data_IF_384268575112
#
_entry.id   IF_384268575112
#
_cell.length_a   1.000
_cell.length_b   1.000
_cell.length_c   1.000
_cell.angle_alpha   90.00
_cell.angle_beta   90.00
_cell.angle_gamma   90.00
#
_symmetry.space_group_name_H-M   'P 1'
#
loop_
_entity.id
_entity.type
_entity.pdbx_description
1 polymer ?
#
# COMPACT_ATOMS: atom_id res chain seq x y z
N UNK A 5 31.49 7.59 -14.52
CA UNK A 5 32.01 6.89 -13.24
C UNK A 5 31.78 5.39 -12.92
N UNK A 6 32.26 4.96 -11.72
CA UNK A 6 32.04 3.59 -11.12
C UNK A 6 30.69 3.66 -10.44
N UNK A 7 30.03 2.50 -10.34
CA UNK A 7 28.57 2.37 -10.22
C UNK A 7 27.87 3.32 -9.26
N UNK A 8 26.73 3.84 -9.72
CA UNK A 8 26.00 4.91 -9.02
C UNK A 8 24.52 4.64 -8.75
N UNK A 9 24.08 3.40 -8.96
CA UNK A 9 22.72 3.01 -8.57
C UNK A 9 21.68 3.79 -9.32
N UNK A 10 20.50 3.21 -9.42
CA UNK A 10 19.48 3.78 -10.29
C UNK A 10 18.18 3.85 -9.57
N UNK A 11 17.23 4.60 -10.13
CA UNK A 11 15.96 4.92 -9.52
C UNK A 11 15.20 3.64 -9.35
N UNK A 12 14.50 3.50 -8.22
CA UNK A 12 13.65 2.35 -8.04
C UNK A 12 13.78 1.84 -6.62
N UNK A 13 13.81 0.53 -6.51
CA UNK A 13 14.07 -0.12 -5.27
C UNK A 13 15.33 -0.93 -5.48
N UNK A 14 16.27 -0.76 -4.54
CA UNK A 14 17.39 -1.68 -4.36
C UNK A 14 16.91 -2.83 -3.50
N UNK A 15 16.06 -2.48 -2.53
CA UNK A 15 15.67 -3.21 -1.31
C UNK A 15 15.46 -4.74 -1.23
N UNK A 16 15.53 -5.44 -2.35
CA UNK A 16 15.34 -6.90 -2.35
C UNK A 16 14.09 -7.23 -1.56
N UNK A 17 13.08 -6.37 -1.69
CA UNK A 17 11.84 -6.54 -0.95
C UNK A 17 11.22 -7.90 -1.22
N UNK A 18 10.97 -8.68 -0.15
CA UNK A 18 10.37 -10.01 -0.24
C UNK A 18 9.07 -9.96 -1.01
N UNK A 19 8.84 -10.93 -1.90
CA UNK A 19 7.62 -10.85 -2.67
C UNK A 19 6.50 -10.47 -1.72
N UNK A 20 5.64 -9.54 -2.10
CA UNK A 20 4.47 -9.20 -1.28
C UNK A 20 4.52 -7.83 -0.65
N UNK A 21 5.70 -7.21 -0.67
CA UNK A 21 5.83 -5.90 -0.07
C UNK A 21 5.59 -4.73 -1.03
N UNK A 22 4.38 -4.16 -0.98
CA UNK A 22 4.16 -2.87 -1.60
C UNK A 22 4.74 -1.74 -0.77
N UNK A 23 4.48 -0.55 -1.28
CA UNK A 23 4.53 0.68 -0.59
C UNK A 23 3.07 1.07 -0.50
N UNK A 24 2.44 0.79 0.63
CA UNK A 24 1.07 1.21 0.94
C UNK A 24 1.23 2.12 2.14
N UNK A 25 1.47 3.43 1.90
CA UNK A 25 1.57 4.35 3.03
C UNK A 25 0.21 4.74 3.57
N UNK A 26 0.21 5.10 4.84
CA UNK A 26 -0.99 5.58 5.47
C UNK A 26 -0.96 7.07 5.39
N UNK A 27 -2.07 7.70 5.72
CA UNK A 27 -2.13 9.12 5.54
C UNK A 27 -1.15 9.81 6.47
N UNK A 28 -0.86 9.16 7.58
CA UNK A 28 0.02 9.77 8.57
C UNK A 28 1.46 9.73 8.09
N UNK A 29 1.79 8.63 7.42
CA UNK A 29 3.12 8.45 6.93
C UNK A 29 3.46 9.47 5.88
N UNK A 30 2.60 9.53 4.86
CA UNK A 30 2.77 10.47 3.79
C UNK A 30 2.95 11.87 4.35
N UNK A 31 2.15 12.23 5.34
CA UNK A 31 2.32 13.49 6.03
C UNK A 31 3.67 13.59 6.75
N UNK A 32 3.93 12.70 7.69
CA UNK A 32 5.02 12.89 8.64
C UNK A 32 6.33 12.54 7.99
N UNK A 33 6.39 11.33 7.46
CA UNK A 33 7.59 10.74 6.94
C UNK A 33 7.97 11.23 5.57
N UNK A 34 7.04 11.82 4.84
CA UNK A 34 7.38 12.32 3.53
C UNK A 34 7.13 13.81 3.43
N UNK A 35 5.91 14.19 3.11
CA UNK A 35 5.57 15.62 3.01
C UNK A 35 6.28 16.54 4.07
N UNK A 36 6.17 16.17 5.36
CA UNK A 36 6.75 16.97 6.45
C UNK A 36 8.26 16.96 6.42
N UNK A 37 8.81 15.77 6.21
CA UNK A 37 10.25 15.55 6.12
C UNK A 37 10.91 16.25 4.92
N UNK A 38 10.29 16.13 3.75
CA UNK A 38 10.63 16.99 2.63
C UNK A 38 10.59 18.42 3.10
N UNK A 39 9.40 18.86 3.51
CA UNK A 39 9.17 20.24 3.92
C UNK A 39 10.15 20.69 4.98
N UNK A 40 10.70 19.75 5.74
CA UNK A 40 11.77 20.08 6.68
C UNK A 40 13.14 20.12 5.95
N UNK A 41 13.28 19.25 4.92
CA UNK A 41 14.53 19.11 4.15
C UNK A 41 15.31 17.86 4.49
N UNK A 42 15.00 16.72 3.84
CA UNK A 42 15.68 15.43 4.17
C UNK A 42 16.61 14.78 3.10
N UNK A 43 16.23 13.60 2.62
CA UNK A 43 16.97 12.75 1.67
C UNK A 43 17.68 11.58 2.34
N UNK A 46 17.96 7.27 0.17
CA UNK A 46 17.03 6.21 -0.27
C UNK A 46 15.93 6.73 -1.18
N UNK A 47 16.18 7.82 -1.88
CA UNK A 47 15.11 8.67 -2.47
C UNK A 47 13.96 7.98 -3.22
N UNK A 48 12.72 8.32 -2.86
CA UNK A 48 11.57 7.52 -3.32
C UNK A 48 10.43 8.24 -4.06
N UNK A 49 10.22 9.51 -3.75
CA UNK A 49 9.14 10.23 -4.38
C UNK A 49 9.69 11.29 -5.34
N UNK A 50 9.29 11.18 -6.60
CA UNK A 50 9.73 12.08 -7.68
C UNK A 50 9.27 13.54 -7.51
N UNK A 51 10.16 14.52 -7.66
CA UNK A 51 9.74 15.90 -7.78
C UNK A 51 9.36 16.14 -9.24
N UNK A 52 8.19 16.74 -9.47
CA UNK A 52 7.68 16.93 -10.83
C UNK A 52 6.66 18.05 -10.83
N UNK A 53 6.64 18.89 -11.86
CA UNK A 53 5.48 19.78 -11.95
C UNK A 53 4.33 19.02 -12.57
N UNK A 54 3.39 18.66 -11.73
CA UNK A 54 2.27 17.93 -12.21
C UNK A 54 1.53 18.78 -13.23
N UNK A 55 1.35 20.06 -12.94
CA UNK A 55 0.44 20.87 -13.75
C UNK A 55 1.00 21.18 -15.17
N UNK A 56 2.22 20.68 -15.44
CA UNK A 56 2.81 20.74 -16.77
C UNK A 56 2.23 19.66 -17.71
N UNK A 57 1.88 18.50 -17.14
CA UNK A 57 1.57 17.31 -17.95
C UNK A 57 0.14 16.77 -17.94
N UNK A 58 -0.25 16.04 -18.98
CA UNK A 58 -1.50 15.30 -18.86
C UNK A 58 -1.28 14.20 -17.83
N UNK A 59 -2.35 13.72 -17.17
CA UNK A 59 -2.13 12.66 -16.17
C UNK A 59 -1.56 11.34 -16.71
N UNK A 60 -1.79 11.00 -17.97
CA UNK A 60 -1.46 9.64 -18.47
C UNK A 60 -0.03 9.49 -18.88
N UNK A 61 0.71 10.61 -18.86
CA UNK A 61 2.14 10.64 -19.21
C UNK A 61 2.90 10.46 -17.92
N UNK A 62 2.26 10.81 -16.80
CA UNK A 62 2.78 10.67 -15.41
C UNK A 62 3.36 9.34 -14.93
N UNK A 63 2.59 8.23 -14.99
CA UNK A 63 3.16 6.97 -14.52
C UNK A 63 4.65 6.74 -14.84
N UNK A 64 5.11 7.08 -16.05
CA UNK A 64 6.50 6.84 -16.42
C UNK A 64 7.49 7.68 -15.67
N UNK A 65 7.01 8.75 -15.04
CA UNK A 65 7.89 9.67 -14.34
C UNK A 65 8.05 9.29 -12.87
N UNK A 66 7.13 8.51 -12.31
CA UNK A 66 7.33 8.04 -10.92
C UNK A 66 8.46 7.02 -10.92
N UNK A 67 9.33 7.00 -9.89
CA UNK A 67 10.38 5.99 -9.90
C UNK A 67 9.88 4.54 -9.78
N UNK A 68 8.63 4.35 -9.37
CA UNK A 68 8.04 3.02 -9.39
C UNK A 68 6.53 3.13 -9.35
N UNK A 69 5.84 2.00 -9.33
CA UNK A 69 4.41 2.12 -9.09
C UNK A 69 3.65 1.24 -10.02
N UNK A 70 2.74 0.46 -9.46
CA UNK A 70 2.09 -0.50 -10.31
C UNK A 70 0.72 0.01 -10.70
N UNK A 71 -0.07 0.37 -9.69
CA UNK A 71 -1.34 0.97 -10.01
C UNK A 71 -1.44 2.41 -9.52
N UNK A 72 -0.35 2.94 -8.97
CA UNK A 72 -0.37 4.33 -8.57
C UNK A 72 1.00 4.96 -8.51
N UNK A 73 1.02 6.28 -8.36
CA UNK A 73 2.23 7.05 -8.46
C UNK A 73 2.18 8.22 -7.57
N UNK A 74 3.22 8.32 -6.75
CA UNK A 74 3.34 9.44 -5.86
C UNK A 74 4.26 10.43 -6.50
N UNK A 75 4.03 11.72 -6.24
CA UNK A 75 4.98 12.79 -6.61
C UNK A 75 4.95 13.91 -5.64
N UNK A 76 6.08 14.57 -5.53
CA UNK A 76 6.09 15.86 -4.92
C UNK A 76 5.93 16.82 -6.07
N UNK A 77 5.15 17.86 -5.85
CA UNK A 77 4.94 18.91 -6.85
C UNK A 77 4.95 20.24 -6.14
N UNK A 78 5.65 21.24 -6.69
CA UNK A 78 6.03 22.52 -6.02
C UNK A 78 5.01 23.21 -5.05
N UNK A 90 -9.28 25.63 -9.51
CA UNK A 90 -8.97 24.30 -10.02
C UNK A 90 -7.49 24.04 -10.36
N UNK A 91 -7.15 24.51 -11.56
CA UNK A 91 -5.84 24.49 -12.19
C UNK A 91 -5.90 23.80 -13.53
N UNK A 92 -4.77 23.73 -14.23
CA UNK A 92 -4.73 23.48 -15.67
C UNK A 92 -3.56 22.58 -15.90
N UNK A 93 -3.75 21.56 -16.71
CA UNK A 93 -2.66 20.63 -16.96
C UNK A 93 -2.81 20.08 -18.33
N UNK A 94 -1.84 20.40 -19.19
CA UNK A 94 -1.79 19.87 -20.53
C UNK A 94 -3.07 20.21 -21.26
N UNK A 95 -3.78 19.17 -21.69
CA UNK A 95 -4.94 19.28 -22.56
C UNK A 95 -6.17 19.67 -21.78
N UNK A 96 -6.01 19.70 -20.46
CA UNK A 96 -7.17 19.90 -19.61
C UNK A 96 -6.99 20.62 -18.30
N UNK A 97 -7.70 20.10 -17.30
CA UNK A 97 -7.79 20.70 -15.97
C UNK A 97 -8.21 19.73 -14.85
N UNK A 98 -7.61 19.90 -13.68
CA UNK A 98 -7.98 19.09 -12.50
C UNK A 98 -9.11 19.67 -11.69
N UNK A 99 -10.13 18.85 -11.44
CA UNK A 99 -11.29 19.38 -10.74
C UNK A 99 -11.40 18.83 -9.33
N UNK A 100 -11.40 19.78 -8.39
CA UNK A 100 -11.63 19.58 -6.96
C UNK A 100 -12.87 18.76 -6.78
N UNK A 101 -12.95 18.01 -5.69
CA UNK A 101 -13.99 17.00 -5.56
C UNK A 101 -14.30 16.56 -4.16
N UNK A 102 -15.56 16.15 -3.97
CA UNK A 102 -16.03 15.74 -2.66
C UNK A 102 -15.52 16.76 -1.67
N UNK A 103 -15.29 16.32 -0.45
CA UNK A 103 -14.81 17.26 0.56
C UNK A 103 -13.42 16.92 1.07
N UNK A 104 -12.59 17.95 1.14
CA UNK A 104 -11.23 17.82 1.65
C UNK A 104 -11.28 17.22 3.02
N UNK A 105 -10.27 16.41 3.34
CA UNK A 105 -10.28 15.58 4.54
C UNK A 105 -9.07 15.96 5.39
N UNK A 106 -9.25 16.13 6.69
CA UNK A 106 -8.17 16.64 7.55
C UNK A 106 -7.31 15.51 8.12
N UNK A 107 -6.03 15.77 8.26
CA UNK A 107 -5.10 14.82 8.84
C UNK A 107 -4.28 15.52 9.90
N UNK A 108 -4.28 14.99 11.12
CA UNK A 108 -3.62 15.63 12.24
C UNK A 108 -2.60 14.71 12.92
N UNK A 109 -1.36 15.16 13.01
CA UNK A 109 -0.29 14.34 13.55
C UNK A 109 0.23 14.89 14.86
N UNK A 110 0.33 14.01 15.85
CA UNK A 110 0.88 14.43 17.11
C UNK A 110 2.34 14.79 16.91
N UNK A 111 2.78 15.80 17.64
CA UNK A 111 1.90 16.60 18.50
C UNK A 111 1.19 17.75 17.79
N UNK A 112 1.56 18.00 16.52
CA UNK A 112 1.27 19.28 15.86
C UNK A 112 0.63 19.21 14.47
N UNK A 113 1.45 19.14 13.44
CA UNK A 113 1.06 19.35 12.04
C UNK A 113 -0.37 18.96 11.60
N UNK A 114 -1.02 19.80 10.79
CA UNK A 114 -2.28 19.44 10.15
C UNK A 114 -2.12 19.54 8.67
N UNK A 115 -2.60 18.52 7.98
CA UNK A 115 -2.51 18.44 6.55
C UNK A 115 -3.86 18.16 5.98
N UNK A 116 -4.03 18.48 4.71
CA UNK A 116 -5.30 18.31 4.08
C UNK A 116 -5.15 17.40 2.89
N UNK A 117 -5.92 16.33 2.86
CA UNK A 117 -6.01 15.57 1.63
C UNK A 117 -7.15 16.16 0.82
N UNK A 118 -6.84 16.57 -0.40
CA UNK A 118 -7.86 17.16 -1.27
C UNK A 118 -7.91 16.22 -2.44
N UNK A 119 -9.13 15.98 -2.94
CA UNK A 119 -9.36 15.06 -4.03
C UNK A 119 -9.68 15.81 -5.35
N UNK A 120 -9.09 15.38 -6.45
CA UNK A 120 -9.30 16.04 -7.71
C UNK A 120 -9.45 15.10 -8.85
N UNK A 121 -10.22 15.50 -9.86
CA UNK A 121 -10.43 14.63 -11.02
C UNK A 121 -10.05 15.34 -12.32
N UNK A 122 -9.48 14.62 -13.27
CA UNK A 122 -9.03 15.27 -14.47
C UNK A 122 -10.10 15.41 -15.53
N UNK A 123 -10.18 16.58 -16.15
CA UNK A 123 -11.07 16.85 -17.29
C UNK A 123 -10.26 17.36 -18.44
N UNK A 124 -10.60 16.86 -19.61
CA UNK A 124 -9.97 17.31 -20.81
C UNK A 124 -10.75 18.55 -21.28
N UNK A 125 -10.02 19.62 -21.60
CA UNK A 125 -10.66 20.78 -22.20
C UNK A 125 -10.71 22.03 -21.34
N UNK A 126 -11.44 23.02 -21.87
CA UNK A 126 -11.82 24.24 -21.17
C UNK A 126 -12.50 23.97 -19.82
N UNK A 127 -12.83 25.03 -19.09
CA UNK A 127 -13.16 24.97 -17.66
C UNK A 127 -14.51 24.36 -17.25
N UNK A 128 -15.57 24.60 -18.03
CA UNK A 128 -16.93 24.49 -17.48
C UNK A 128 -17.38 23.13 -16.82
N UNK A 129 -17.61 21.97 -17.48
CA UNK A 129 -17.89 21.60 -18.93
C UNK A 129 -16.70 21.20 -19.85
N UNK A 130 -15.59 20.82 -19.26
CA UNK A 130 -14.65 20.00 -20.01
C UNK A 130 -15.14 18.58 -19.88
N UNK A 131 -14.59 17.67 -20.65
CA UNK A 131 -15.03 16.27 -20.58
C UNK A 131 -14.34 15.39 -19.50
N UNK A 132 -15.11 14.87 -18.54
CA UNK A 132 -14.58 14.16 -17.34
C UNK A 132 -13.71 12.94 -17.64
N UNK A 133 -12.62 12.72 -16.91
CA UNK A 133 -11.87 11.43 -17.00
C UNK A 133 -11.87 10.54 -15.75
N UNK A 134 -11.19 9.39 -15.80
CA UNK A 134 -10.93 8.57 -14.59
C UNK A 134 -9.65 8.91 -13.85
N UNK A 135 -8.89 9.87 -14.34
CA UNK A 135 -7.70 10.26 -13.64
C UNK A 135 -8.06 10.98 -12.39
N UNK A 136 -7.59 10.41 -11.29
CA UNK A 136 -7.82 10.93 -9.95
C UNK A 136 -6.50 11.43 -9.36
N UNK A 137 -6.56 12.56 -8.67
CA UNK A 137 -5.42 12.96 -7.88
C UNK A 137 -5.81 13.21 -6.44
N UNK A 138 -5.13 12.55 -5.50
CA UNK A 138 -5.17 12.98 -4.11
C UNK A 138 -4.01 13.90 -3.88
N UNK A 139 -4.22 14.99 -3.15
CA UNK A 139 -3.17 15.98 -2.91
C UNK A 139 -3.02 16.19 -1.42
N UNK A 140 -1.80 15.99 -0.92
CA UNK A 140 -1.52 16.16 0.48
C UNK A 140 -0.77 17.43 0.68
N UNK A 141 -1.37 18.36 1.43
CA UNK A 141 -0.77 19.63 1.74
C UNK A 141 -0.82 19.91 3.24
N UNK A 142 0.31 20.38 3.77
CA UNK A 142 0.43 20.84 5.16
C UNK A 142 -0.20 22.20 5.34
N UNK A 143 -0.60 22.52 6.57
CA UNK A 143 -1.08 23.85 6.85
C UNK A 143 -0.11 24.46 7.82
N UNK A 144 0.37 25.66 7.51
CA UNK A 144 1.32 26.38 8.36
C UNK A 144 0.74 27.80 8.64
N UNK A 145 1.33 28.57 9.58
CA UNK A 145 0.87 29.95 9.83
C UNK A 145 -0.13 30.56 8.84
N UNK A 156 8.33 23.81 0.35
CA UNK A 156 7.03 24.37 0.04
C UNK A 156 6.35 23.56 -1.07
N UNK A 157 6.03 22.32 -0.73
CA UNK A 157 5.64 21.33 -1.72
C UNK A 157 4.31 20.75 -1.40
N UNK A 158 3.71 20.04 -2.36
CA UNK A 158 2.56 19.18 -2.12
C UNK A 158 2.99 17.78 -2.49
N UNK A 159 2.24 16.81 -1.97
CA UNK A 159 2.49 15.42 -2.21
C UNK A 159 1.23 14.91 -2.82
N UNK A 160 1.34 14.23 -3.97
CA UNK A 160 0.16 13.73 -4.67
C UNK A 160 0.19 12.25 -4.99
N UNK A 161 -0.93 11.57 -4.76
CA UNK A 161 -1.04 10.25 -5.26
C UNK A 161 -1.72 10.49 -6.56
N UNK A 162 -1.22 9.87 -7.62
CA UNK A 162 -1.97 9.77 -8.88
C UNK A 162 -2.32 8.31 -9.15
N UNK A 163 -3.54 8.09 -9.61
CA UNK A 163 -4.01 6.77 -10.00
C UNK A 163 -5.21 6.87 -10.98
N UNK A 164 -5.65 5.73 -11.52
CA UNK A 164 -6.76 5.65 -12.49
C UNK A 164 -7.86 4.80 -11.93
N UNK A 165 -9.09 5.30 -12.00
CA UNK A 165 -10.25 4.62 -11.45
C UNK A 165 -10.54 3.37 -12.23
N UNK A 166 -10.89 2.32 -11.48
CA UNK A 166 -11.35 0.96 -11.94
C UNK A 166 -10.25 -0.10 -12.04
N UNK B 10 13.78 -9.74 15.07
CA UNK B 10 12.79 -9.10 14.15
C UNK B 10 13.32 -8.92 12.72
N UNK B 11 12.77 -9.68 11.77
CA UNK B 11 13.19 -9.66 10.36
C UNK B 11 12.90 -8.34 9.63
N UNK B 12 11.88 -7.61 10.04
CA UNK B 12 11.42 -6.47 9.26
C UNK B 12 12.37 -5.29 9.31
N UNK B 13 12.95 -5.15 10.50
CA UNK B 13 13.93 -4.13 10.85
C UNK B 13 15.18 -4.29 10.01
N UNK B 14 15.62 -5.54 9.88
CA UNK B 14 16.83 -5.84 9.13
C UNK B 14 16.65 -5.68 7.62
N UNK B 15 15.42 -5.50 7.15
CA UNK B 15 15.15 -5.26 5.72
C UNK B 15 15.27 -3.78 5.36
N UNK B 16 15.55 -2.96 6.38
CA UNK B 16 15.72 -1.51 6.22
C UNK B 16 14.57 -0.90 5.44
N UNK B 17 13.39 -1.49 5.61
CA UNK B 17 12.16 -1.07 4.93
C UNK B 17 11.83 0.40 5.15
N UNK B 18 11.63 1.14 4.05
CA UNK B 18 11.37 2.55 4.22
C UNK B 18 9.99 2.76 4.80
N UNK B 19 9.79 3.90 5.49
CA UNK B 19 8.51 4.35 6.00
C UNK B 19 7.42 4.14 4.97
N UNK B 20 6.37 3.42 5.37
CA UNK B 20 5.25 3.18 4.48
C UNK B 20 5.31 1.90 3.67
N UNK B 21 6.35 1.06 3.87
CA UNK B 21 6.51 -0.20 3.12
C UNK B 21 6.00 -1.40 3.90
N UNK B 22 4.92 -2.01 3.45
CA UNK B 22 4.26 -3.02 4.28
C UNK B 22 4.08 -4.29 3.51
N UNK B 23 3.50 -5.26 4.19
CA UNK B 23 3.20 -6.52 3.59
C UNK B 23 1.74 -6.55 3.18
N UNK B 24 1.45 -6.10 1.95
CA UNK B 24 0.08 -6.09 1.39
C UNK B 24 -0.02 -7.16 0.28
N UNK B 25 0.08 -8.45 0.65
CA UNK B 25 0.14 -9.48 -0.40
C UNK B 25 -1.21 -9.80 -1.05
N UNK B 26 -1.23 -10.06 -2.35
CA UNK B 26 -2.48 -10.38 -3.08
C UNK B 26 -2.76 -11.89 -3.10
N UNK B 27 -4.04 -12.27 -3.11
CA UNK B 27 -4.45 -13.69 -3.10
C UNK B 27 -3.66 -14.52 -4.11
N UNK B 28 -3.23 -13.89 -5.20
CA UNK B 28 -2.42 -14.56 -6.22
C UNK B 28 -1.00 -14.78 -5.76
N UNK B 29 -0.36 -13.75 -5.21
CA UNK B 29 1.01 -13.84 -4.67
C UNK B 29 1.09 -14.90 -3.57
N UNK B 30 0.07 -14.99 -2.72
CA UNK B 30 0.10 -15.91 -1.60
C UNK B 30 0.17 -17.34 -2.11
N UNK B 31 -0.61 -17.61 -3.15
CA UNK B 31 -0.64 -18.90 -3.81
C UNK B 31 0.71 -19.32 -4.39
N UNK B 32 1.25 -18.50 -5.28
CA UNK B 32 2.41 -18.95 -6.04
C UNK B 32 3.72 -18.77 -5.28
N UNK B 33 3.87 -17.61 -4.65
CA UNK B 33 5.13 -17.30 -4.04
C UNK B 33 5.31 -17.94 -2.67
N UNK B 34 4.21 -18.25 -1.98
CA UNK B 34 4.34 -18.85 -0.65
C UNK B 34 3.90 -20.30 -0.55
N UNK B 35 2.61 -20.53 -0.77
CA UNK B 35 2.09 -21.88 -0.70
C UNK B 35 2.81 -22.83 -1.65
N UNK B 36 2.86 -22.46 -2.93
CA UNK B 36 3.53 -23.25 -3.95
C UNK B 36 4.98 -23.38 -3.60
N UNK B 37 5.55 -22.29 -3.09
CA UNK B 37 6.96 -22.31 -2.79
C UNK B 37 7.26 -23.06 -1.50
N UNK B 38 6.22 -23.47 -0.78
CA UNK B 38 6.48 -24.22 0.43
C UNK B 38 6.94 -25.65 0.14
N UNK B 39 6.51 -26.22 -0.98
CA UNK B 39 7.13 -27.47 -1.43
C UNK B 39 8.49 -27.14 -2.07
N UNK B 40 9.56 -27.49 -1.35
CA UNK B 40 10.93 -27.26 -1.80
C UNK B 40 11.39 -25.84 -1.55
N UNK B 41 10.55 -25.04 -0.93
CA UNK B 41 10.82 -23.60 -0.78
C UNK B 41 11.47 -23.17 0.52
N UNK B 44 12.38 -20.75 2.75
CA UNK B 44 12.21 -19.31 2.62
C UNK B 44 13.39 -18.59 3.26
N UNK B 45 14.22 -18.00 2.42
CA UNK B 45 15.46 -17.35 2.87
C UNK B 45 15.31 -16.76 4.28
N UNK B 46 14.28 -15.92 4.44
CA UNK B 46 13.85 -15.38 5.74
C UNK B 46 12.35 -15.62 5.84
N UNK B 47 11.97 -16.59 6.68
CA UNK B 47 10.61 -17.10 6.69
C UNK B 47 9.69 -16.19 7.47
N UNK B 48 9.11 -15.23 6.78
CA UNK B 48 8.33 -14.24 7.46
C UNK B 48 7.13 -14.87 8.13
N UNK B 49 6.55 -15.88 7.49
CA UNK B 49 5.46 -16.63 8.10
C UNK B 49 5.91 -18.01 8.39
N UNK B 50 5.63 -18.47 9.60
CA UNK B 50 6.15 -19.74 10.06
C UNK B 50 5.04 -20.76 10.11
N UNK B 51 5.39 -21.93 10.65
CA UNK B 51 4.46 -23.01 10.88
C UNK B 51 3.90 -22.88 12.29
N UNK B 52 2.62 -23.22 12.42
CA UNK B 52 1.97 -23.37 13.72
C UNK B 52 0.76 -24.29 13.57
N UNK B 53 0.53 -25.15 14.56
CA UNK B 53 -0.66 -25.98 14.54
C UNK B 53 -1.76 -25.10 15.04
N UNK B 54 -2.41 -24.45 14.08
CA UNK B 54 -3.19 -23.28 14.34
C UNK B 54 -4.35 -23.57 15.27
N UNK B 55 -4.65 -24.85 15.50
CA UNK B 55 -5.76 -25.15 16.37
C UNK B 55 -5.37 -25.74 17.70
N UNK B 56 -4.10 -25.61 18.08
CA UNK B 56 -3.74 -25.81 19.48
C UNK B 56 -4.12 -24.50 20.19
N UNK B 57 -4.73 -23.59 19.45
CA UNK B 57 -4.91 -22.23 19.95
C UNK B 57 -6.30 -21.65 19.79
N UNK B 58 -6.56 -20.65 20.64
CA UNK B 58 -7.68 -19.74 20.51
C UNK B 58 -7.19 -18.52 19.74
N UNK B 59 -8.01 -18.02 18.79
CA UNK B 59 -7.59 -16.94 17.91
C UNK B 59 -6.67 -15.89 18.56
N UNK B 60 -7.05 -15.39 19.73
CA UNK B 60 -6.46 -14.15 20.28
C UNK B 60 -4.99 -14.12 20.73
N UNK B 61 -4.26 -15.22 20.64
CA UNK B 61 -2.85 -15.22 21.11
C UNK B 61 -1.82 -15.46 19.99
N UNK B 62 -2.32 -15.95 18.87
CA UNK B 62 -1.54 -16.14 17.67
C UNK B 62 -0.66 -14.93 17.34
N UNK B 63 -1.23 -13.71 17.29
CA UNK B 63 -0.42 -12.56 16.89
C UNK B 63 0.95 -12.56 17.53
N UNK B 64 1.02 -12.99 18.77
CA UNK B 64 2.27 -12.95 19.52
C UNK B 64 3.26 -13.89 18.92
N UNK B 65 2.77 -15.02 18.44
CA UNK B 65 3.66 -16.02 17.90
C UNK B 65 3.88 -15.90 16.41
N UNK B 66 3.22 -14.93 15.77
CA UNK B 66 3.60 -14.57 14.42
C UNK B 66 4.94 -13.88 14.54
N UNK B 67 5.71 -13.93 13.47
CA UNK B 67 7.07 -13.46 13.52
C UNK B 67 7.09 -11.95 13.46
N UNK B 68 6.00 -11.39 12.92
CA UNK B 68 5.78 -9.96 12.80
C UNK B 68 4.31 -9.67 12.45
N UNK B 69 3.96 -8.39 12.42
CA UNK B 69 2.63 -7.97 12.04
C UNK B 69 2.13 -6.90 12.98
N UNK B 70 1.35 -5.96 12.44
CA UNK B 70 0.71 -4.96 13.26
C UNK B 70 -0.77 -5.32 13.43
N UNK B 71 -1.46 -5.60 12.32
CA UNK B 71 -2.92 -5.69 12.32
C UNK B 71 -3.48 -6.98 11.71
N UNK B 72 -2.60 -7.76 11.08
CA UNK B 72 -2.93 -9.07 10.52
C UNK B 72 -1.76 -10.04 10.73
N UNK B 73 -2.04 -11.34 10.74
CA UNK B 73 -0.96 -12.32 10.92
C UNK B 73 -1.15 -13.53 10.05
N UNK B 74 -0.02 -14.06 9.57
CA UNK B 74 -0.03 -15.11 8.56
C UNK B 74 0.68 -16.37 9.01
N UNK B 75 0.07 -17.51 8.71
CA UNK B 75 0.62 -18.76 9.19
C UNK B 75 0.51 -19.89 8.22
N UNK B 76 1.54 -20.72 8.22
CA UNK B 76 1.47 -22.04 7.60
C UNK B 76 0.93 -23.04 8.65
N UNK B 77 -0.02 -23.90 8.26
CA UNK B 77 -0.60 -24.91 9.20
C UNK B 77 -0.50 -26.41 8.83
N UNK B 90 -15.96 -28.19 11.35
CA UNK B 90 -15.84 -27.21 12.45
C UNK B 90 -14.73 -27.55 13.44
N UNK B 91 -13.52 -27.16 13.09
CA UNK B 91 -12.35 -27.62 13.84
C UNK B 91 -11.98 -26.75 15.05
N UNK B 92 -11.55 -27.45 16.10
CA UNK B 92 -11.13 -26.91 17.40
C UNK B 92 -10.53 -25.50 17.38
N UNK B 95 -10.32 -23.17 22.65
CA UNK B 95 -11.47 -23.14 23.55
C UNK B 95 -12.79 -22.97 22.80
N UNK B 96 -12.68 -22.76 21.49
CA UNK B 96 -13.85 -22.72 20.63
C UNK B 96 -13.52 -23.47 19.36
N UNK B 97 -13.97 -22.93 18.24
CA UNK B 97 -13.81 -23.61 16.96
C UNK B 97 -13.90 -22.71 15.73
N UNK B 98 -13.51 -23.25 14.58
CA UNK B 98 -13.63 -22.43 13.42
C UNK B 98 -14.69 -23.00 12.55
N UNK B 103 -18.48 -17.41 0.99
CA UNK B 103 -18.00 -18.37 -0.01
C UNK B 103 -16.55 -18.11 -0.37
N UNK B 104 -15.76 -19.18 -0.42
CA UNK B 104 -14.41 -19.16 -0.95
C UNK B 104 -14.52 -18.94 -2.46
N UNK B 105 -13.59 -18.15 -3.02
CA UNK B 105 -13.59 -17.85 -4.45
C UNK B 105 -12.36 -18.44 -5.17
N UNK B 106 -12.59 -19.04 -6.34
CA UNK B 106 -11.52 -19.60 -7.15
C UNK B 106 -10.47 -18.52 -7.40
N UNK B 107 -9.23 -18.77 -6.95
CA UNK B 107 -8.11 -17.89 -7.30
C UNK B 107 -7.40 -18.48 -8.50
N UNK B 108 -7.14 -17.64 -9.50
CA UNK B 108 -6.41 -18.05 -10.69
C UNK B 108 -5.19 -17.18 -10.83
N UNK B 109 -4.12 -17.72 -11.39
CA UNK B 109 -2.96 -16.93 -11.77
C UNK B 109 -2.61 -17.21 -13.22
N UNK B 110 -2.37 -16.14 -13.97
CA UNK B 110 -2.06 -16.25 -15.39
C UNK B 110 -3.20 -16.93 -16.16
N UNK B 111 -4.43 -16.70 -15.71
CA UNK B 111 -5.62 -17.26 -16.37
C UNK B 111 -5.71 -18.76 -16.20
N UNK B 112 -4.94 -19.26 -15.23
CA UNK B 112 -4.86 -20.68 -14.91
C UNK B 112 -4.97 -20.81 -13.41
N UNK B 113 -5.76 -21.78 -12.98
CA UNK B 113 -6.19 -21.79 -11.58
C UNK B 113 -5.34 -22.51 -10.57
N UNK B 114 -5.05 -21.79 -9.50
CA UNK B 114 -4.76 -22.47 -8.27
C UNK B 114 -5.31 -21.63 -7.15
N UNK B 117 -9.01 -20.25 -1.66
CA UNK B 117 -9.19 -19.38 -0.50
C UNK B 117 -10.59 -19.46 0.12
N UNK B 118 -10.60 -19.46 1.46
CA UNK B 118 -11.78 -19.75 2.26
C UNK B 118 -11.86 -18.90 3.53
N UNK B 119 -13.05 -18.41 3.81
CA UNK B 119 -13.23 -17.50 4.89
C UNK B 119 -13.95 -18.18 6.04
N UNK B 120 -13.43 -17.94 7.24
CA UNK B 120 -13.91 -18.55 8.49
C UNK B 120 -14.11 -17.51 9.60
N UNK B 121 -14.95 -17.88 10.57
CA UNK B 121 -15.29 -17.08 11.75
C UNK B 121 -15.09 -17.93 13.01
N UNK B 122 -14.75 -17.29 14.15
CA UNK B 122 -14.59 -18.01 15.43
C UNK B 122 -15.83 -18.00 16.34
N UNK B 132 -19.99 -15.19 19.29
CA UNK B 132 -19.37 -15.03 17.98
C UNK B 132 -18.51 -13.77 17.92
N UNK B 133 -17.39 -13.82 17.19
CA UNK B 133 -16.32 -12.79 17.33
C UNK B 133 -15.88 -12.04 16.07
N UNK B 134 -15.06 -11.00 16.26
CA UNK B 134 -14.36 -10.22 15.20
C UNK B 134 -13.19 -10.99 14.54
N UNK B 135 -13.05 -12.25 15.00
CA UNK B 135 -11.94 -13.13 14.64
C UNK B 135 -12.15 -13.88 13.36
N UNK B 136 -11.40 -13.44 12.35
CA UNK B 136 -11.54 -13.91 10.98
C UNK B 136 -10.28 -14.62 10.55
N UNK B 137 -10.46 -15.76 9.91
CA UNK B 137 -9.36 -16.52 9.36
C UNK B 137 -9.54 -16.66 7.86
N UNK B 138 -8.47 -16.39 7.13
CA UNK B 138 -8.45 -16.62 5.70
C UNK B 138 -7.63 -17.83 5.43
N UNK B 139 -8.25 -18.77 4.72
CA UNK B 139 -7.61 -20.05 4.41
C UNK B 139 -7.30 -20.14 2.90
N UNK B 140 -6.06 -20.50 2.57
CA UNK B 140 -5.60 -20.62 1.19
C UNK B 140 -5.07 -22.03 0.93
N UNK B 157 0.42 -28.60 4.26
CA UNK B 157 0.76 -27.20 4.54
C UNK B 157 -0.19 -26.25 3.83
N UNK B 158 -1.01 -25.51 4.57
CA UNK B 158 -1.89 -24.45 4.03
C UNK B 158 -1.50 -23.06 4.56
N UNK B 159 -1.94 -22.00 3.88
CA UNK B 159 -1.59 -20.64 4.29
C UNK B 159 -2.80 -19.83 4.76
N UNK B 160 -2.70 -19.25 5.96
CA UNK B 160 -3.80 -18.50 6.56
C UNK B 160 -3.44 -17.11 7.03
N UNK B 161 -4.29 -16.17 6.62
CA UNK B 161 -4.33 -14.86 7.22
C UNK B 161 -5.29 -14.92 8.38
N UNK B 162 -4.86 -14.37 9.50
CA UNK B 162 -5.76 -14.15 10.60
C UNK B 162 -5.73 -12.66 10.87
N UNK B 163 -6.89 -12.09 11.18
CA UNK B 163 -6.99 -10.70 11.67
C UNK B 163 -8.27 -10.47 12.51
N UNK B 164 -8.28 -9.38 13.30
CA UNK B 164 -9.45 -8.98 14.09
C UNK B 164 -10.26 -7.91 13.33
N UNK B 165 -11.58 -8.03 13.38
CA UNK B 165 -12.46 -7.09 12.67
C UNK B 165 -12.91 -5.87 13.48
N UNK B 166 -13.70 -4.99 12.83
CA UNK B 166 -14.31 -3.78 13.45
C UNK B 166 -13.55 -3.21 14.65
#
# INVERSE_FOLDING_TARGET
GSHMGIQETDPLTQLSLPPGFRFYPTDEELMVQYLCRKAAGYDFSLQLIAEIDLYKFDPWVLPNKALFGEKEWYFFSPRDRKYPNGSRPNRVAGSGYWKATGTDKIISTEGQRVGIKKALVFYIGKAPKGTKTNWIMHEYRLIEPSRRNGSTKLDDWVLCRIYKKQSSAQK
GSHMGIQETDPLTQLSLPPGFRFYPTDEELMVQYLCRKAAGYDFSLQLIAEIDLYKFDPWVLPNKALFGEKEWYFFSPRDRKYPNGSRPNRVAGSGYWKATGTDKIISTEGQRVGIKKALVFYIGKAPKGTKTNWIMHEYRLIEPSRRNGSTKLDDWVLCRIYKKQSSAQK
#
